data_IF_107808561940
#
_entry.id   IF_107808561940
#
_cell.length_a   1.000
_cell.length_b   1.000
_cell.length_c   1.000
_cell.angle_alpha   90.00
_cell.angle_beta   90.00
_cell.angle_gamma   90.00
#
_symmetry.space_group_name_H-M   'P 1'
#
loop_
_entity.id
_entity.type
_entity.pdbx_description
1 polymer ?
#
# COMPACT_ATOMS: atom_id res chain seq x y z
N UNK A 1 16.02 -56.47 -11.29
CA UNK A 1 15.65 -55.94 -12.51
C UNK A 1 13.79 -56.09 -12.86
N UNK A 2 13.24 -55.05 -12.23
CA UNK A 2 11.63 -55.03 -12.59
C UNK A 2 11.46 -55.64 -13.50
N UNK A 3 10.46 -56.45 -14.39
CA UNK A 3 10.12 -57.20 -15.11
C UNK A 3 8.86 -56.04 -15.90
N UNK A 4 8.81 -55.67 -17.37
CA UNK A 4 7.97 -54.68 -18.05
C UNK A 4 7.05 -54.91 -17.89
N UNK A 5 6.24 -55.97 -16.97
CA UNK A 5 5.06 -55.97 -16.49
C UNK A 5 4.87 -55.43 -15.02
N UNK A 6 5.36 -55.07 -14.38
CA UNK A 6 5.20 -54.79 -13.28
C UNK A 6 5.44 -53.15 -12.96
N UNK A 7 6.50 -52.85 -14.21
CA UNK A 7 6.84 -51.36 -14.84
C UNK A 7 5.40 -50.43 -14.86
N UNK A 8 4.36 -51.41 -16.30
CA UNK A 8 3.54 -51.04 -16.50
C UNK A 8 2.42 -50.45 -15.53
N UNK A 9 2.44 -51.01 -14.13
CA UNK A 9 1.16 -51.22 -13.21
C UNK A 9 1.88 -49.84 -12.14
N UNK A 10 2.99 -50.09 -11.99
CA UNK A 10 3.60 -48.65 -10.90
C UNK A 10 3.76 -47.36 -11.51
N UNK A 11 3.59 -47.46 -13.05
CA UNK A 11 3.55 -45.71 -13.78
C UNK A 11 1.93 -45.31 -13.23
N UNK A 12 0.93 -45.84 -13.65
CA UNK A 12 -0.55 -44.93 -13.33
C UNK A 12 -0.73 -44.69 -12.23
N UNK A 13 -0.49 -45.57 -10.95
CA UNK A 13 -0.07 -45.10 -9.70
C UNK A 13 0.32 -44.24 -9.54
N UNK A 14 1.57 -43.74 -9.68
CA UNK A 14 2.91 -43.07 -9.32
C UNK A 14 1.94 -41.73 -9.53
N UNK A 15 1.26 -41.61 -11.33
CA UNK A 15 0.57 -40.73 -11.95
C UNK A 15 -0.17 -39.95 -11.12
N UNK A 16 -1.31 -40.75 -10.57
CA UNK A 16 -2.58 -40.70 -9.77
C UNK A 16 -1.97 -39.95 -8.22
N UNK A 17 -1.22 -40.66 -7.94
CA UNK A 17 -0.40 -39.86 -6.57
C UNK A 17 0.33 -38.50 -6.66
N UNK A 18 1.26 -38.27 -7.70
CA UNK A 18 0.85 -37.07 -8.32
C UNK A 18 0.54 -36.17 -8.35
N UNK A 19 -1.04 -36.43 -9.18
CA UNK A 19 -1.94 -35.57 -9.83
C UNK A 19 -2.77 -35.39 -8.20
N UNK A 20 -3.15 -36.41 -7.41
CA UNK A 20 -4.02 -35.89 -6.45
C UNK A 20 -2.91 -35.11 -5.11
N UNK A 21 -1.34 -35.36 -5.04
CA UNK A 21 -0.91 -34.43 -4.28
C UNK A 21 -0.93 -32.49 -5.14
N UNK A 22 -0.79 -32.87 -6.67
CA UNK A 22 -0.56 -31.54 -6.86
C UNK A 22 -2.32 -30.94 -7.05
N UNK A 23 -3.24 -31.63 -7.08
CA UNK A 23 -4.83 -31.25 -7.00
C UNK A 23 -4.63 -30.37 -5.48
N UNK A 24 -4.68 -31.13 -4.41
CA UNK A 24 -4.41 -30.98 -2.65
C UNK A 24 -3.65 -29.90 -2.75
N UNK A 25 -2.46 -29.28 -3.60
CA UNK A 25 -1.82 -28.11 -3.08
C UNK A 25 -2.22 -27.31 -3.65
N UNK A 26 -3.07 -27.18 -5.27
CA UNK A 26 -3.81 -26.08 -5.73
C UNK A 26 -5.06 -26.13 -5.01
N UNK A 27 -5.88 -26.86 -4.54
CA UNK A 27 -6.95 -26.42 -3.28
C UNK A 27 -6.49 -25.66 -2.20
N UNK A 28 -5.90 -25.95 -1.32
CA UNK A 28 -5.29 -25.43 -0.36
C UNK A 28 -4.41 -24.37 -0.71
N UNK A 29 -4.16 -23.51 -1.34
CA UNK A 29 -3.54 -22.50 -2.20
C UNK A 29 -4.95 -21.62 -2.10
N UNK A 30 -6.22 -22.31 -3.30
CA UNK A 30 -6.99 -21.74 -3.47
C UNK A 30 -7.72 -20.88 -2.07
N UNK A 31 -7.92 -22.53 -1.33
CA UNK A 31 -8.78 -22.07 0.19
C UNK A 31 -7.81 -20.90 1.09
N UNK A 32 -6.52 -20.69 0.91
CA UNK A 32 -5.94 -19.67 1.69
C UNK A 32 -6.12 -18.36 0.74
N UNK A 33 -6.49 -18.11 -0.26
CA UNK A 33 -6.88 -16.96 -0.97
C UNK A 33 -8.40 -16.34 -0.87
N UNK A 34 -8.94 -17.46 -0.52
CA UNK A 34 -10.27 -17.27 -0.36
C UNK A 34 -10.88 -16.67 1.17
N UNK A 35 -9.65 -17.33 2.24
CA UNK A 35 -9.68 -17.02 3.61
C UNK A 35 -9.08 -16.02 3.81
N UNK A 36 -8.30 -15.75 3.39
CA UNK A 36 -7.48 -14.04 3.14
C UNK A 36 -8.53 -12.99 2.77
N UNK A 37 -9.18 -13.47 1.65
CA UNK A 37 -10.00 -12.49 0.94
C UNK A 37 -11.67 -11.85 1.57
N UNK A 38 -12.31 -13.14 2.68
CA UNK A 38 -13.16 -12.96 3.22
C UNK A 38 -12.89 -12.49 4.58
N UNK A 39 -11.34 -11.98 5.17
CA UNK A 39 -10.61 -11.63 5.81
C UNK A 39 -10.76 -9.92 6.05
N UNK A 40 -10.53 -9.86 4.91
CA UNK A 40 -10.21 -7.84 4.36
C UNK A 40 -11.05 -7.32 3.93
N UNK A 41 -12.87 -8.02 3.97
CA UNK A 41 -13.71 -7.29 4.02
C UNK A 41 -14.54 -7.29 4.84
N UNK A 42 -14.22 -8.23 6.21
CA UNK A 42 -15.08 -8.03 7.46
C UNK A 42 -15.12 -6.52 7.79
N UNK A 43 -16.13 -6.11 7.85
CA UNK A 43 -16.51 -4.61 8.45
C UNK A 43 -16.43 -4.65 9.89
N UNK A 44 -15.60 -3.64 10.29
CA UNK A 44 -15.63 -3.45 11.70
C UNK A 44 -16.67 -2.67 12.13
N UNK A 45 -16.60 -2.51 13.63
CA UNK A 45 -17.35 -2.05 14.29
C UNK A 45 -17.81 -0.28 14.00
N UNK A 46 -18.62 0.01 14.13
CA UNK A 46 -18.87 1.43 14.17
C UNK A 46 -17.85 2.61 14.99
N UNK A 47 -17.91 2.12 16.03
CA UNK A 47 -16.79 2.57 17.23
C UNK A 47 -15.21 2.25 16.41
N UNK A 48 -14.59 1.32 16.86
CA UNK A 48 -13.73 0.93 15.64
C UNK A 48 -13.12 1.87 14.20
N UNK A 49 -14.43 1.90 13.65
CA UNK A 49 -14.51 2.49 12.50
C UNK A 49 -14.33 4.62 12.87
N UNK A 50 -14.74 4.72 13.75
CA UNK A 50 -14.60 6.34 14.37
C UNK A 50 -13.22 6.17 15.36
N UNK A 51 -13.16 5.27 16.17
CA UNK A 51 -11.18 5.46 16.47
C UNK A 51 -9.99 5.36 15.70
N UNK A 52 -10.65 4.40 14.83
CA UNK A 52 -9.33 4.56 13.50
C UNK A 52 -9.31 5.99 12.63
N UNK A 53 -10.44 6.60 12.28
CA UNK A 53 -10.86 7.63 11.72
C UNK A 53 -9.95 8.71 12.43
N UNK A 54 -10.10 8.73 13.47
CA UNK A 54 -9.65 9.60 14.33
C UNK A 54 -8.25 9.47 14.30
N UNK A 55 -8.04 8.54 14.75
CA UNK A 55 -6.67 8.22 14.78
C UNK A 55 -5.70 8.77 13.35
N UNK A 56 -6.04 7.59 12.88
CA UNK A 56 -5.24 8.18 11.32
C UNK A 56 -5.22 9.52 10.37
N UNK A 57 -6.13 10.07 11.05
CA UNK A 57 -6.32 11.53 10.03
C UNK A 57 -5.95 12.70 11.03
N UNK A 58 -5.74 12.58 12.43
CA UNK A 58 -5.39 13.51 13.50
C UNK A 58 -3.78 13.21 13.64
N UNK A 59 -3.05 12.10 13.41
CA UNK A 59 -2.11 12.26 14.49
C UNK A 59 -1.16 11.62 13.10
N UNK A 60 0.49 12.33 13.57
CA UNK A 60 1.06 11.48 12.67
C UNK A 60 2.00 10.70 13.44
N UNK A 61 2.84 9.74 12.67
CA UNK A 61 3.95 8.70 13.25
C UNK A 61 4.72 9.45 13.73
N UNK A 62 5.70 9.43 15.11
CA UNK A 62 7.02 9.56 15.16
C UNK A 62 7.47 8.47 16.85
N UNK A 63 8.99 8.06 16.59
CA UNK A 63 9.39 7.21 17.25
C UNK A 63 8.61 7.27 18.73
N UNK A 64 8.40 7.94 19.29
CA UNK A 64 8.02 7.56 20.82
C UNK A 64 6.40 7.59 20.81
N UNK A 65 5.75 8.27 20.01
CA UNK A 65 4.26 7.82 20.32
C UNK A 65 3.26 8.92 19.07
N UNK A 66 2.31 8.34 18.37
CA UNK A 66 1.57 9.15 16.98
C UNK A 66 1.00 10.48 18.04
N UNK A 67 2.03 11.44 17.40
CA UNK A 67 1.76 12.64 17.66
C UNK A 67 0.20 13.46 17.12
N UNK A 68 -0.63 14.15 17.85
CA UNK A 68 -1.66 14.91 17.37
C UNK A 68 -0.99 15.90 16.02
N UNK A 69 -1.66 15.83 15.30
CA UNK A 69 -1.23 16.94 13.66
C UNK A 69 -1.28 18.54 14.77
N UNK A 70 -0.52 19.65 14.18
CA UNK A 70 -0.31 20.31 15.59
C UNK A 70 -1.63 21.48 15.65
N UNK A 71 -2.61 21.73 14.69
CA UNK A 71 -3.93 22.01 14.51
C UNK A 71 -5.50 21.33 14.63
N UNK A 72 -4.89 20.01 14.81
CA UNK A 72 -6.04 19.13 14.43
C UNK A 72 -7.13 19.06 13.66
N UNK A 73 -6.56 20.00 12.31
CA UNK A 73 -7.37 20.02 11.08
C UNK A 73 -7.08 18.75 10.22
N UNK A 74 -7.92 18.29 9.29
CA UNK A 74 -7.48 17.57 8.04
C UNK A 74 -6.94 18.28 7.29
N UNK A 75 -5.83 17.39 6.51
CA UNK A 75 -5.05 17.69 6.04
C UNK A 75 -5.37 16.74 4.43
N UNK A 76 -5.67 17.25 3.69
CA UNK A 76 -6.22 16.59 2.21
C UNK A 76 -5.82 17.15 0.84
N UNK A 77 -6.01 16.58 -0.06
CA UNK A 77 -5.60 16.98 -1.63
C UNK A 77 -6.88 17.45 -2.26
N UNK A 78 -6.72 19.03 -2.42
CA UNK A 78 -7.51 19.70 -3.48
C UNK A 78 -7.43 20.00 -4.48
N UNK A 79 -6.37 19.54 -5.31
CA UNK A 79 -5.71 19.54 -6.38
C UNK A 79 -5.61 17.94 -7.18
N UNK A 80 -5.77 17.90 -8.17
CA UNK A 80 -5.68 16.60 -9.07
C UNK A 80 -4.18 15.76 -8.47
N UNK A 81 -4.34 14.81 -8.47
CA UNK A 81 -3.06 13.88 -8.05
C UNK A 81 -2.42 13.46 -9.06
N UNK A 82 -1.28 14.13 -9.56
CA UNK A 82 -0.74 13.04 -10.57
C UNK A 82 0.46 12.61 -10.21
N UNK A 83 0.76 11.04 -10.30
CA UNK A 83 1.52 10.15 -9.62
C UNK A 83 2.98 10.14 -10.62
N UNK A 84 3.75 10.52 -11.07
CA UNK A 84 5.07 9.95 -11.56
C UNK A 84 5.90 8.95 -11.06
N UNK A 85 6.16 8.08 -12.02
CA UNK A 85 6.94 6.74 -11.61
C UNK A 85 8.32 6.73 -12.39
N UNK A 86 9.15 7.24 -11.20
CA UNK A 86 10.73 7.97 -11.15
C UNK A 86 11.71 7.02 -11.98
N UNK A 87 11.84 5.51 -11.54
CA UNK A 87 12.92 4.80 -11.54
C UNK A 87 12.01 3.30 -12.56
N UNK A 88 12.53 2.98 -12.90
CA UNK A 88 12.63 1.43 -13.50
C UNK A 88 11.84 0.48 -12.55
N UNK A 89 12.14 0.70 -11.57
CA UNK A 89 11.65 -0.57 -10.47
C UNK A 89 10.17 -0.48 -10.52
N UNK A 90 9.68 1.05 -9.80
CA UNK A 90 9.01 1.56 -9.91
C UNK A 90 7.60 1.42 -11.06
N UNK A 91 8.13 1.38 -12.67
CA UNK A 91 7.36 1.51 -13.78
C UNK A 91 7.36 0.57 -13.77
N UNK A 92 7.98 -0.93 -13.51
CA UNK A 92 7.41 -2.95 -13.22
C UNK A 92 6.19 -2.72 -12.39
N UNK A 93 5.93 -1.66 -11.63
CA UNK A 93 4.86 -2.02 -10.71
C UNK A 93 3.66 -0.75 -11.29
N UNK A 94 3.54 -0.49 -12.47
CA UNK A 94 2.71 0.20 -13.06
C UNK A 94 1.01 0.12 -13.17
N UNK A 95 1.34 -1.40 -13.34
CA UNK A 95 -0.36 -1.97 -13.28
C UNK A 95 -1.14 -1.86 -11.77
N UNK A 96 -0.65 -2.05 -10.95
CA UNK A 96 -0.93 -2.10 -10.12
C UNK A 96 -0.95 -0.87 -8.94
N UNK A 97 -0.10 0.51 -9.29
CA UNK A 97 -0.34 1.38 -9.35
C UNK A 97 -1.32 2.01 -9.68
N UNK A 98 -1.85 1.68 -11.12
CA UNK A 98 -2.80 2.06 -12.01
C UNK A 98 -4.35 1.62 -11.30
N UNK A 99 -4.27 0.52 -10.97
CA UNK A 99 -5.27 -0.28 -10.74
C UNK A 99 -5.31 0.39 -9.01
N UNK A 100 -4.87 0.61 -8.08
CA UNK A 100 -4.80 1.34 -6.65
C UNK A 100 -5.38 2.64 -7.00
N UNK A 101 -4.45 3.42 -7.75
CA UNK A 101 -5.57 4.77 -8.13
C UNK A 101 -6.43 4.95 -8.74
N UNK A 102 -7.15 4.04 -9.23
CA UNK A 102 -8.33 3.81 -9.92
C UNK A 102 -9.64 3.81 -8.88
N UNK A 103 -8.96 2.92 -7.91
CA UNK A 103 -10.10 2.84 -6.46
C UNK A 103 -9.93 4.15 -5.76
N UNK A 104 -8.59 4.46 -5.49
CA UNK A 104 -8.82 6.02 -4.88
C UNK A 104 -9.65 6.91 -5.03
N UNK A 105 -9.20 7.31 -6.81
CA UNK A 105 -10.10 8.17 -7.04
C UNK A 105 -11.57 7.74 -7.09
N UNK A 106 -12.24 6.76 -7.47
CA UNK A 106 -13.24 6.50 -6.93
C UNK A 106 -14.08 6.68 -5.60
N UNK A 107 -12.69 6.57 -4.81
CA UNK A 107 -13.79 6.30 -3.26
C UNK A 107 -13.44 8.16 -2.96
N UNK A 108 -12.50 9.02 -3.51
CA UNK A 108 -12.06 10.10 -2.84
C UNK A 108 -13.19 11.13 -3.47
N UNK A 109 -13.56 10.88 -5.25
CA UNK A 109 -13.86 11.61 -6.00
C UNK A 109 -12.88 12.28 -6.60
N UNK A 110 -11.29 12.73 -6.56
CA UNK A 110 -10.22 12.98 -7.19
C UNK A 110 -9.90 12.79 -8.04
N UNK A 111 -9.61 13.71 -8.97
CA UNK A 111 -8.74 13.09 -10.07
C UNK A 111 -7.62 12.48 -9.73
N UNK A 112 -7.11 11.45 -10.17
CA UNK A 112 -5.77 10.71 -9.28
C UNK A 112 -5.30 9.94 -10.62
N UNK A 113 -4.07 10.19 -10.99
CA UNK A 113 -3.83 9.14 -12.37
C UNK A 113 -2.11 9.49 -12.54
N UNK A 114 -1.51 8.31 -13.22
CA UNK A 114 -0.39 8.28 -13.20
C UNK A 114 0.44 8.82 -14.48
N UNK A 115 0.89 10.35 -14.53
CA UNK A 115 1.16 10.76 -15.99
C UNK A 115 2.62 10.55 -16.21
N UNK A 116 3.03 10.46 -17.58
CA UNK A 116 4.29 10.19 -18.41
C UNK A 116 5.46 10.98 -18.50
N UNK A 117 6.96 10.64 -18.12
CA UNK A 117 7.90 11.11 -17.44
C UNK A 117 7.78 12.68 -18.85
N UNK A 118 6.83 12.62 -19.79
CA UNK A 118 7.57 13.70 -20.82
C UNK A 118 7.28 14.99 -19.95
N UNK A 119 6.59 15.20 -19.33
CA UNK A 119 6.34 16.69 -18.16
C UNK A 119 5.63 16.56 -16.50
N UNK A 120 7.35 16.22 -16.37
CA UNK A 120 7.36 15.73 -14.72
C UNK A 120 7.51 16.51 -13.89
N UNK A 121 7.59 17.96 -14.24
CA UNK A 121 7.31 18.98 -13.93
C UNK A 121 5.64 19.08 -12.82
N UNK A 122 4.67 18.95 -14.05
CA UNK A 122 3.61 18.58 -14.09
C UNK A 122 3.09 17.55 -12.55
N UNK A 123 3.75 16.66 -12.13
CA UNK A 123 3.72 15.71 -11.02
C UNK A 123 3.72 16.29 -9.37
N UNK A 124 2.78 15.67 -8.95
CA UNK A 124 2.61 16.23 -7.54
C UNK A 124 2.87 15.07 -6.20
N UNK A 125 2.92 14.12 -6.98
CA UNK A 125 3.15 12.48 -6.15
C UNK A 125 4.44 11.93 -6.96
N UNK A 126 5.52 11.83 -6.46
CA UNK A 126 7.24 11.16 -6.65
C UNK A 126 6.89 9.62 -6.02
N UNK A 127 7.09 8.82 -7.01
CA UNK A 127 7.32 7.40 -6.38
C UNK A 127 8.56 6.68 -6.75
N UNK A 128 8.95 6.14 -6.00
CA UNK A 128 10.32 5.51 -6.13
C UNK A 128 10.44 4.24 -5.04
N UNK A 129 11.15 3.29 -5.92
CA UNK A 129 11.60 1.86 -5.35
C UNK A 129 12.93 1.83 -5.38
N UNK A 130 13.54 1.63 -4.10
CA UNK A 130 15.16 2.17 -4.10
C UNK A 130 15.91 1.45 -3.08
N UNK A 131 16.98 1.52 -3.14
CA UNK A 131 17.26 0.64 -1.57
C UNK A 131 17.59 2.16 -1.26
N UNK A 132 17.94 1.36 0.48
CA UNK A 132 18.20 2.20 1.39
C UNK A 132 19.36 3.20 1.53
N UNK A 133 20.33 3.27 1.08
CA UNK A 133 21.43 4.01 0.35
C UNK A 133 21.13 4.84 -0.32
N UNK A 134 20.07 4.86 -1.21
CA UNK A 134 20.24 5.95 -2.02
C UNK A 134 18.67 6.65 -1.66
N UNK A 135 18.16 6.41 -1.12
CA UNK A 135 17.42 7.32 -0.46
C UNK A 135 17.57 8.91 -0.22
N UNK A 136 18.58 8.95 0.97
CA UNK A 136 18.97 10.56 0.49
C UNK A 136 18.90 11.39 -0.77
N UNK A 137 19.79 10.71 -1.98
CA UNK A 137 20.02 10.85 -3.19
C UNK A 137 18.82 11.36 -3.46
N UNK A 138 17.57 10.59 -3.43
CA UNK A 138 16.12 10.84 -3.59
C UNK A 138 15.59 12.16 -3.24
N UNK A 139 15.84 12.01 -1.95
CA UNK A 139 15.03 13.17 -0.97
C UNK A 139 15.70 14.80 -1.48
N UNK A 140 16.80 14.21 -1.82
CA UNK A 140 17.78 15.73 -2.45
C UNK A 140 17.19 15.89 -4.00
N UNK A 141 16.73 15.24 -4.56
CA UNK A 141 16.08 15.35 -5.88
C UNK A 141 14.71 15.62 -6.00
N UNK A 142 14.41 15.52 -4.91
CA UNK A 142 12.99 15.81 -4.71
C UNK A 142 12.84 17.63 -4.18
N UNK A 143 13.90 17.87 -3.80
CA UNK A 143 14.26 19.31 -3.15
C UNK A 143 13.83 19.59 -1.47
N UNK A 144 14.16 18.14 -1.00
CA UNK A 144 14.29 18.51 0.31
C UNK A 144 15.22 18.86 1.31
N UNK A 145 15.50 19.82 2.13
CA UNK A 145 16.94 20.14 2.46
C UNK A 145 17.20 19.37 3.33
N UNK A 146 18.56 19.68 3.59
CA UNK A 146 19.37 18.94 4.46
C UNK A 146 18.56 18.60 5.72
N UNK A 147 18.61 19.65 6.84
CA UNK A 147 17.77 19.71 8.05
C UNK A 147 16.32 18.59 7.92
N UNK A 148 15.30 18.82 6.91
CA UNK A 148 14.46 17.52 6.86
C UNK A 148 14.54 16.12 6.62
N UNK A 149 16.00 16.47 5.58
CA UNK A 149 16.07 14.99 5.72
C UNK A 149 16.85 13.96 6.84
N UNK A 150 17.66 15.04 7.84
CA UNK A 150 18.08 14.41 9.26
C UNK A 150 16.89 14.14 9.78
N UNK A 151 16.00 14.43 9.16
CA UNK A 151 14.32 13.90 10.27
C UNK A 151 13.66 13.24 9.71
N UNK A 152 13.93 12.86 8.44
CA UNK A 152 13.13 11.51 7.77
C UNK A 152 13.77 9.99 7.72
N UNK A 153 13.09 9.29 8.92
CA UNK A 153 13.65 7.99 9.26
C UNK A 153 12.80 7.25 7.72
N UNK A 154 13.92 6.54 7.06
CA UNK A 154 12.74 5.67 6.08
C UNK A 154 12.73 4.12 6.65
N UNK A 155 11.63 3.82 6.37
CA UNK A 155 11.28 2.32 6.58
C UNK A 155 10.99 1.05 5.03
N UNK A 156 10.22 0.68 5.25
CA UNK A 156 10.08 -0.64 4.39
C UNK A 156 9.24 -0.09 3.05
N UNK A 157 8.11 0.77 3.62
CA UNK A 157 7.46 1.63 3.53
C UNK A 157 7.34 2.66 3.71
N UNK A 158 7.33 4.11 3.02
CA UNK A 158 7.48 5.31 3.70
C UNK A 158 6.53 6.41 2.81
N UNK A 159 5.88 7.33 3.24
CA UNK A 159 5.47 8.55 3.01
C UNK A 159 5.89 9.81 3.23
N UNK A 160 6.01 10.79 2.39
CA UNK A 160 6.51 12.36 2.87
C UNK A 160 5.89 13.13 2.54
N UNK A 161 5.05 14.16 3.16
CA UNK A 161 4.23 14.80 2.87
C UNK A 161 4.72 16.17 3.07
N UNK A 162 4.21 16.96 2.34
CA UNK A 162 4.64 18.68 2.36
C UNK A 162 2.69 19.24 2.14
N UNK A 163 2.73 20.06 3.24
CA UNK A 163 1.36 20.41 3.15
C UNK A 163 1.58 22.11 3.46
N UNK A 164 0.89 22.89 2.98
CA UNK A 164 0.04 24.27 2.81
C UNK A 164 -1.19 24.68 3.22
N UNK A 165 -1.61 25.39 4.52
CA UNK A 165 -3.02 25.85 5.08
C UNK A 165 -3.25 24.53 5.38
N UNK A 166 -3.30 23.36 5.76
CA UNK A 166 -3.84 22.21 5.58
C UNK A 166 -4.35 21.48 4.56
N UNK A 167 -3.47 21.56 3.17
CA UNK A 167 -3.61 21.43 1.63
C UNK A 167 -2.36 20.35 1.27
N UNK A 168 -2.57 18.93 1.32
CA UNK A 168 -1.14 18.29 0.57
C UNK A 168 -0.96 18.61 -0.93
N UNK A 169 0.63 19.27 -0.95
CA UNK A 169 0.98 19.66 -2.30
C UNK A 169 1.78 19.01 -2.90
N UNK A 170 2.11 18.17 -2.10
CA UNK A 170 3.12 17.08 -2.56
C UNK A 170 3.45 16.06 -1.50
N UNK A 171 3.73 14.93 -2.37
CA UNK A 171 4.04 13.73 -1.82
C UNK A 171 5.34 13.02 -2.48
N UNK A 172 5.98 12.42 -1.75
CA UNK A 172 7.19 11.44 -2.08
C UNK A 172 6.54 10.22 -1.38
N UNK A 173 6.68 8.86 -2.37
CA UNK A 173 6.23 8.01 -1.51
C UNK A 173 7.79 7.32 -2.15
N UNK A 174 8.21 6.00 -1.23
CA UNK A 174 9.39 5.61 -1.43
C UNK A 174 9.43 4.05 -0.81
N UNK A 175 9.36 2.90 -1.95
CA UNK A 175 9.14 1.13 -0.89
C UNK A 175 11.10 0.94 -1.18
N UNK A 176 11.69 0.53 -0.44
CA UNK A 176 12.81 -0.05 -0.34
C UNK A 176 12.46 -1.59 -1.40
N UNK A 177 12.97 -2.11 -2.34
CA UNK A 177 13.16 -2.77 -3.31
C UNK A 177 13.72 -4.07 -2.79
N UNK A 178 14.21 -4.03 -1.87
CA UNK A 178 15.13 -5.47 -1.63
C UNK A 178 13.95 -6.62 -0.85
N UNK A 179 12.82 -6.28 -0.55
CA UNK A 179 11.48 -6.41 0.10
C UNK A 179 11.05 -7.54 -1.04
N UNK A 180 10.01 -8.53 -0.64
CA UNK A 180 9.38 -9.90 -1.60
C UNK A 180 8.47 -8.55 -2.32
N UNK A 181 8.06 -9.41 -3.48
CA UNK A 181 6.76 -8.88 -4.08
C UNK A 181 5.69 -8.42 -3.45
N UNK A 182 5.00 -9.39 -2.86
CA UNK A 182 3.67 -9.21 -1.75
C UNK A 182 3.96 -8.20 -0.86
N UNK A 183 5.36 -7.94 -0.24
CA UNK A 183 5.43 -6.91 0.39
C UNK A 183 5.70 -5.26 -0.30
N UNK A 184 6.01 -5.19 -1.39
CA UNK A 184 6.11 -4.39 -1.93
C UNK A 184 4.73 -3.81 -2.54
N UNK A 185 3.46 -4.72 -2.59
CA UNK A 185 2.14 -4.54 -3.18
C UNK A 185 1.22 -4.07 -2.12
N UNK A 186 2.09 -4.25 -0.71
CA UNK A 186 1.09 -4.02 0.06
C UNK A 186 1.55 -2.73 0.54
N UNK A 187 2.96 -2.05 0.73
CA UNK A 187 3.28 -1.07 0.92
C UNK A 187 2.63 -0.02 -0.48
N UNK A 188 2.40 0.04 -1.73
CA UNK A 188 1.96 0.34 -2.30
C UNK A 188 0.38 0.15 -2.49
N UNK A 189 -0.31 -0.03 -1.63
CA UNK A 189 -1.80 0.06 -1.11
C UNK A 189 -1.93 1.25 -0.14
N UNK A 190 -0.79 0.89 1.00
CA UNK A 190 -0.83 1.59 2.07
C UNK A 190 -0.38 2.81 2.43
N UNK A 191 0.70 3.05 1.74
CA UNK A 191 1.26 4.44 0.82
C UNK A 191 0.72 5.05 0.39
N UNK A 192 -0.23 4.92 -0.78
CA UNK A 192 -1.08 5.31 -1.58
C UNK A 192 -2.51 6.00 -1.41
N UNK A 193 -2.92 5.17 -0.19
CA UNK A 193 -4.05 5.40 0.91
C UNK A 193 -3.45 6.62 1.80
N UNK A 194 -2.22 6.15 2.33
CA UNK A 194 -1.88 7.56 3.63
C UNK A 194 -1.19 8.32 3.06
N UNK A 195 -1.05 8.39 1.81
CA UNK A 195 -0.81 10.14 0.84
C UNK A 195 -2.14 10.89 0.53
N UNK A 196 -3.59 10.49 0.94
CA UNK A 196 -4.23 10.85 1.09
C UNK A 196 -4.94 11.82 2.10
N UNK A 197 -4.10 11.58 3.13
CA UNK A 197 -4.24 12.32 4.20
C UNK A 197 -4.72 11.24 5.55
N UNK A 198 -4.12 10.21 5.44
CA UNK A 198 -4.69 8.83 6.39
C UNK A 198 -3.03 7.92 7.03
N UNK A 199 -2.04 9.53 7.94
CA UNK A 199 -1.00 9.53 8.10
C UNK A 199 -0.63 8.52 8.72
N UNK A 200 -1.32 8.22 10.24
CA UNK A 200 -0.93 7.39 11.16
C UNK A 200 -1.19 5.85 11.16
N UNK A 201 -0.10 5.10 11.53
CA UNK A 201 -0.59 3.36 11.82
C UNK A 201 -1.54 3.46 12.86
N UNK A 202 -2.35 2.31 12.87
CA UNK A 202 -2.81 1.75 13.73
C UNK A 202 -3.21 0.35 14.09
N UNK A 203 -3.59 -0.35 15.00
CA UNK A 203 -3.91 -1.24 15.13
C UNK A 203 -5.16 -1.69 15.50
N UNK A 204 -6.08 -0.98 15.51
CA UNK A 204 -8.01 -0.81 16.05
C UNK A 204 -8.07 -1.99 14.96
N UNK A 205 -7.78 -1.67 13.89
CA UNK A 205 -8.84 -2.75 12.66
C UNK A 205 -7.63 -3.55 12.51
N UNK A 206 -7.72 -4.71 12.64
CA UNK A 206 -6.89 -5.90 12.28
C UNK A 206 -6.62 -6.08 10.72
N UNK A 207 -7.70 -5.73 9.92
CA UNK A 207 -7.77 -5.81 8.37
C UNK A 207 -7.65 -5.11 7.66
N UNK A 208 -6.72 -4.11 8.63
CA UNK A 208 -6.08 -2.30 7.99
C UNK A 208 -5.46 -2.32 6.93
N UNK A 209 -5.25 -1.41 6.05
CA UNK A 209 -3.73 -1.18 5.23
C UNK A 209 -2.73 -0.05 6.33
N UNK A 210 -3.67 0.31 7.03
CA UNK A 210 -2.34 0.93 8.19
C UNK A 210 -1.73 0.45 9.44
N UNK A 211 -2.09 -1.35 9.37
CA UNK A 211 -1.96 -1.94 10.21
C UNK A 211 -0.42 -2.54 10.53
N UNK A 212 0.57 -2.14 10.81
CA UNK A 212 2.09 -2.40 10.27
C UNK A 212 2.01 -4.57 11.31
N UNK A 213 1.42 -5.16 11.82
CA UNK A 213 1.23 -5.88 12.49
C UNK A 213 0.49 -6.92 11.62
N UNK A 214 -0.27 -6.40 10.89
CA UNK A 214 -0.88 -7.51 9.25
C UNK A 214 0.41 -7.65 8.58
N UNK A 215 0.24 -9.27 8.34
CA UNK A 215 1.52 -9.91 7.70
C UNK A 215 1.21 -10.18 6.62
N UNK A 216 -0.24 -10.66 6.33
CA UNK A 216 -1.14 -11.35 5.78
C UNK A 216 -0.68 -10.39 4.07
N UNK A 217 -0.32 -10.80 2.61
CA UNK A 217 -0.54 -9.94 1.72
C UNK A 217 -1.45 -9.57 1.24
N UNK A 218 -1.67 -8.53 0.31
CA UNK A 218 -2.75 -7.61 0.01
C UNK A 218 -2.24 -6.76 -1.00
N UNK A 219 -3.04 -6.79 -2.15
CA UNK A 219 -2.50 -6.19 -3.66
C UNK A 219 -3.93 -5.44 -3.67
N UNK A 220 -5.20 -5.25 -2.58
CA UNK A 220 -6.03 -4.58 -3.15
C UNK A 220 -6.43 -3.45 -1.76
N UNK A 221 -7.33 -2.59 -2.14
CA UNK A 221 -7.71 -1.49 -0.99
C UNK A 221 -8.75 -2.84 0.10
N UNK A 222 -8.47 -2.94 1.58
CA UNK A 222 -9.99 -3.56 2.40
C UNK A 222 -10.78 -2.89 2.34
N UNK A 223 -12.01 -3.21 3.04
CA UNK A 223 -13.46 -3.12 3.05
C UNK A 223 -12.78 -1.58 3.82
N UNK A 224 -12.59 -1.85 5.29
CA UNK A 224 -12.50 -0.96 6.74
C UNK A 224 -11.46 0.73 5.76
N UNK A 225 -10.67 0.19 5.32
CA UNK A 225 -10.05 1.29 4.08
C UNK A 225 -10.85 1.93 3.14
N UNK A 226 -11.73 1.29 2.86
CA UNK A 226 -12.64 2.05 1.35
C UNK A 226 -13.83 2.76 2.26
N UNK A 227 -14.04 2.61 3.70
CA UNK A 227 -14.50 3.81 4.75
C UNK A 227 -13.92 4.55 4.62
N UNK A 228 -13.24 4.74 5.24
CA UNK A 228 -11.86 5.67 5.79
C UNK A 228 -11.64 6.67 4.82
N UNK A 229 -11.39 6.45 3.59
CA UNK A 229 -11.03 6.91 2.52
C UNK A 229 -12.15 7.90 2.08
N UNK A 230 -13.51 7.37 1.77
CA UNK A 230 -14.85 8.10 1.37
C UNK A 230 -15.68 9.01 2.71
N UNK A 231 -14.66 8.61 4.18
CA UNK A 231 -15.51 9.49 5.08
C UNK A 231 -14.16 10.75 4.95
N UNK A 232 -13.12 10.68 4.64
CA UNK A 232 -12.11 12.13 4.36
C UNK A 232 -12.48 12.60 3.51
N UNK A 233 -13.06 12.20 2.64
CA UNK A 233 -13.56 12.87 0.99
C UNK A 233 -15.02 13.69 1.09
N UNK A 234 -15.54 13.10 2.11
CA UNK A 234 -17.08 13.24 2.39
C UNK A 234 -16.98 15.07 2.18
N UNK A 235 -18.25 15.31 1.80
CA UNK A 235 -18.19 16.82 1.82
C UNK A 235 -18.90 17.76 3.06
N UNK A 236 -19.07 16.53 3.99
CA UNK A 236 -19.69 16.99 5.00
C UNK A 236 -18.25 17.65 6.08
N UNK A 237 -17.11 17.01 6.03
CA UNK A 237 -15.71 17.10 6.32
C UNK A 237 -15.07 18.28 5.38
#
# INVERSE_FOLDING_TARGET
>A
MLTIRQKRKLYPTLLLVVALAICWQLYAQKAKEILVDWNLDRLASNQQLIDKFEWTVFRQDSDTQPGFLPDRRLNKWQLPIRVLLKNREAIEYREQVVAILRDLSRLSGLSIQVVNGKNPQSANVAFYMTSPEDTEVILRAENYSQDNIDFIEIGGCSFITSNINNHIQKDVIVILNHYEDAFKKRCIVEEFTQSLGLYADTDIIWNSVMNEKLTHPFDRLPLNDKIMVRTLYDKRL
#
